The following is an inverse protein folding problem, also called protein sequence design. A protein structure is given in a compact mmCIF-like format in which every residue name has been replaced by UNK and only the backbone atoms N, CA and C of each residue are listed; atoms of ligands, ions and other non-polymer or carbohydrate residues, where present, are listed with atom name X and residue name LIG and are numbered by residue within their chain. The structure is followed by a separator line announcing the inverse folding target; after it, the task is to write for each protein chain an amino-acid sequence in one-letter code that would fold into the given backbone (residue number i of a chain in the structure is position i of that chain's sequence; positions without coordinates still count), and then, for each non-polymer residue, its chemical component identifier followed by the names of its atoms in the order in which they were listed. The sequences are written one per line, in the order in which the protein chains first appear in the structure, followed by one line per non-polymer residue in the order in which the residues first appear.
data_IF_563012747933
#
_entry.id   IF_563012747933
#
_cell.length_a   1.000
_cell.length_b   1.000
_cell.length_c   1.000
_cell.angle_alpha   90.00
_cell.angle_beta   90.00
_cell.angle_gamma   90.00
#
_symmetry.space_group_name_H-M   'P 1'
#
loop_
_entity.id
_entity.type
_entity.pdbx_description
1 polymer ?
#
# COMPACT_ATOMS: atom_id res chain seq x y z
N UNK A 1 -1.24 -46.52 -11.50
CA UNK A 1 -0.96 -45.42 -10.66
C UNK A 1 -0.46 -44.35 -11.24
N UNK A 2 -1.24 -43.11 -11.09
CA UNK A 2 -0.79 -42.27 -11.61
C UNK A 2 -0.87 -41.28 -10.35
N UNK A 3 1.14 -40.58 -10.56
CA UNK A 3 1.90 -39.60 -9.61
C UNK A 3 1.60 -38.25 -10.26
N UNK A 4 1.24 -37.59 -8.65
CA UNK A 4 1.50 -35.91 -8.40
C UNK A 4 1.15 -35.25 -9.61
N UNK A 5 -0.41 -34.64 -9.46
CA UNK A 5 -0.54 -33.28 -9.79
C UNK A 5 0.49 -32.57 -9.13
N UNK A 6 0.86 -31.90 -9.64
CA UNK A 6 2.03 -30.52 -9.05
C UNK A 6 0.70 -29.47 -8.65
N UNK A 7 1.36 -29.59 -7.44
CA UNK A 7 0.46 -28.59 -6.53
C UNK A 7 0.81 -26.77 -6.99
N UNK A 8 -0.16 -26.20 -7.48
CA UNK A 8 0.21 -24.60 -7.73
C UNK A 8 0.56 -24.10 -6.67
N UNK A 9 1.97 -23.41 -6.82
CA UNK A 9 2.68 -22.66 -5.29
C UNK A 9 1.37 -21.29 -5.37
N UNK A 10 1.37 -20.95 -4.08
CA UNK A 10 0.83 -19.91 -4.02
C UNK A 10 1.83 -18.92 -4.14
N UNK A 11 1.45 -18.03 -5.29
CA UNK A 11 2.50 -16.63 -5.43
C UNK A 11 2.42 -15.69 -3.99
N UNK A 12 3.35 -15.97 -3.05
CA UNK A 12 3.10 -14.52 -1.68
C UNK A 12 4.28 -13.79 -2.31
N UNK A 13 4.58 -12.88 -3.34
CA UNK A 13 4.96 -11.87 -3.64
C UNK A 13 4.48 -10.83 -3.05
N UNK A 14 4.24 -10.28 -2.16
CA UNK A 14 4.01 -8.56 -2.19
C UNK A 14 5.27 -8.00 -2.87
N UNK A 15 4.85 -7.28 -3.55
CA UNK A 15 6.33 -6.74 -5.04
C UNK A 15 6.75 -5.64 -4.01
N UNK A 16 8.21 -6.51 -3.47
CA UNK A 16 9.33 -6.19 -2.87
C UNK A 16 9.49 -4.43 -3.27
N UNK A 17 8.87 -4.22 -4.98
CA UNK A 17 9.77 -2.89 -4.99
C UNK A 17 8.52 -1.82 -4.24
N UNK A 18 7.39 -2.10 -4.04
CA UNK A 18 6.23 -1.09 -3.73
C UNK A 18 7.57 -0.80 -2.14
N UNK A 19 7.46 -1.50 -1.65
CA UNK A 19 8.42 -1.18 -0.05
C UNK A 19 9.29 -0.47 0.10
N UNK A 20 9.99 -0.24 -1.01
CA UNK A 20 11.56 0.20 -1.55
C UNK A 20 11.40 1.85 -1.13
N UNK A 21 12.25 2.36 -1.04
CA UNK A 21 12.44 3.99 -0.58
C UNK A 21 11.45 4.83 -2.32
N UNK A 22 12.26 4.38 -3.05
CA UNK A 22 11.14 4.80 -4.34
C UNK A 22 9.99 4.14 -4.79
N UNK A 23 9.37 2.88 -4.50
CA UNK A 23 8.63 2.61 -4.78
C UNK A 23 7.36 3.91 -3.75
N UNK A 24 7.96 3.66 -2.48
CA UNK A 24 6.98 4.17 -1.35
C UNK A 24 6.92 5.99 -1.98
N UNK A 25 8.26 6.43 -2.25
CA UNK A 25 8.22 8.13 -2.58
C UNK A 25 7.30 8.14 -4.06
N UNK A 26 7.12 7.31 -4.82
CA UNK A 26 5.97 7.37 -6.30
C UNK A 26 4.84 7.29 -5.47
N UNK A 27 4.05 6.53 -4.62
CA UNK A 27 3.41 6.77 -4.24
C UNK A 27 2.91 7.45 -3.29
N UNK A 28 3.68 8.34 -2.12
CA UNK A 28 3.22 9.61 -1.33
C UNK A 28 2.99 10.63 -2.91
N UNK A 29 4.15 10.62 -4.00
CA UNK A 29 4.11 11.98 -4.93
C UNK A 29 2.59 11.67 -5.72
N UNK A 30 1.80 10.06 -5.65
CA UNK A 30 0.44 10.44 -6.52
C UNK A 30 -0.41 11.12 -5.70
N UNK A 31 -0.14 11.41 -4.49
CA UNK A 31 -1.10 11.92 -3.32
C UNK A 31 -0.99 13.27 -3.40
N UNK A 32 0.20 14.07 -4.37
CA UNK A 32 0.69 15.60 -4.75
C UNK A 32 -1.25 16.29 -5.25
N UNK A 33 -1.66 16.99 -4.79
CA UNK A 33 -2.90 17.79 -5.46
C UNK A 33 -2.70 19.04 -4.46
N UNK A 34 -3.72 20.32 -5.31
CA UNK A 34 -4.11 21.62 -4.25
C UNK A 34 -4.11 21.35 -3.04
N UNK A 35 -4.39 20.33 -2.50
CA UNK A 35 -5.04 19.99 -0.73
C UNK A 35 -3.25 19.52 -0.38
N UNK A 36 -2.34 19.54 -0.88
CA UNK A 36 -1.14 19.62 -0.56
C UNK A 36 0.01 20.25 -0.60
N UNK A 37 0.85 20.93 0.63
CA UNK A 37 1.79 22.08 0.80
C UNK A 37 3.07 20.84 0.72
N UNK A 38 3.65 21.73 -0.14
CA UNK A 38 5.04 20.67 -0.91
C UNK A 38 5.95 21.90 -0.22
N UNK A 39 6.86 21.80 0.54
CA UNK A 39 8.30 22.24 1.60
C UNK A 39 10.07 21.63 0.52
N UNK A 40 10.82 22.65 0.77
CA UNK A 40 12.35 21.44 0.59
C UNK A 40 13.27 21.79 1.60
N UNK A 41 13.82 21.48 1.80
CA UNK A 41 14.80 21.22 3.18
C UNK A 41 15.86 20.98 2.27
N UNK A 42 17.19 21.47 2.96
CA UNK A 42 18.57 21.46 1.93
C UNK A 42 19.48 20.85 2.64
N UNK A 43 19.50 20.39 4.12
CA UNK A 43 20.41 20.08 5.35
C UNK A 43 20.35 18.58 5.94
N UNK A 44 20.71 17.22 4.99
CA UNK A 44 20.52 16.52 5.51
C UNK A 44 21.13 15.10 4.76
N UNK A 45 21.41 14.10 5.30
CA UNK A 45 22.19 13.23 4.63
C UNK A 45 21.62 11.54 5.05
N UNK A 46 21.41 10.90 3.55
CA UNK A 46 21.05 9.69 4.34
C UNK A 46 22.38 8.30 3.46
N UNK A 47 22.63 7.09 3.98
CA UNK A 47 23.43 6.48 3.86
C UNK A 47 24.68 7.08 3.41
N UNK A 48 24.87 8.19 4.61
CA UNK A 48 26.36 8.84 3.77
C UNK A 48 26.32 10.37 2.73
N UNK A 49 25.30 10.02 1.99
CA UNK A 49 24.62 10.73 0.58
C UNK A 49 24.38 11.97 1.36
N UNK A 50 24.94 13.63 0.81
CA UNK A 50 24.15 14.39 0.88
C UNK A 50 22.53 14.59 -0.22
N UNK A 51 21.24 15.06 1.04
CA UNK A 51 19.98 14.83 0.08
C UNK A 51 19.72 16.31 0.20
N UNK A 52 18.42 16.46 -1.00
CA UNK A 52 17.54 17.39 -0.35
C UNK A 52 16.06 16.68 -0.21
N UNK A 53 15.46 17.04 1.16
CA UNK A 53 14.43 17.08 1.40
C UNK A 53 12.88 17.02 1.10
N UNK A 54 12.58 16.69 0.04
CA UNK A 54 10.74 17.05 -0.39
C UNK A 54 9.93 16.48 1.13
N UNK A 55 9.00 17.56 1.59
CA UNK A 55 8.10 17.52 2.59
C UNK A 55 6.77 17.93 1.88
N UNK A 56 6.01 16.89 2.22
CA UNK A 56 4.45 16.65 1.58
C UNK A 56 3.97 16.71 2.76
N UNK A 57 3.03 18.06 3.04
CA UNK A 57 1.99 18.11 4.09
C UNK A 57 0.74 18.56 3.73
N UNK A 58 -0.72 17.39 4.17
CA UNK A 58 -1.63 17.53 3.89
C UNK A 58 -2.38 19.11 4.39
N UNK A 59 -2.92 20.28 3.60
CA UNK A 59 -3.78 21.28 4.28
C UNK A 59 -4.37 20.89 5.15
N UNK A 60 -5.58 19.91 5.01
CA UNK A 60 -6.44 19.61 5.40
C UNK A 60 -6.49 18.86 6.91
N UNK A 61 -6.90 18.97 7.91
CA UNK A 61 -6.28 19.00 9.36
C UNK A 61 -6.95 18.00 9.91
N UNK A 62 -7.89 17.36 9.19
CA UNK A 62 -8.46 15.94 9.48
C UNK A 62 -7.91 14.89 8.88
N UNK A 63 -7.02 15.23 8.11
CA UNK A 63 -5.76 13.74 7.96
C UNK A 63 -4.92 13.50 8.84
N UNK A 64 -4.93 11.99 8.93
CA UNK A 64 -3.94 11.46 10.13
C UNK A 64 -2.54 12.16 9.84
N UNK A 65 -2.61 11.62 8.27
CA UNK A 65 -1.33 11.96 8.16
C UNK A 65 -0.71 13.32 7.99
N UNK A 66 0.25 13.86 8.85
CA UNK A 66 0.42 15.22 9.28
C UNK A 66 1.40 15.67 7.93
N UNK A 67 2.66 14.78 8.00
CA UNK A 67 3.65 14.87 6.67
C UNK A 67 4.26 13.61 6.50
N UNK A 68 4.53 13.87 5.05
CA UNK A 68 5.87 12.93 4.28
C UNK A 68 7.00 13.41 3.92
N UNK A 69 8.06 12.72 4.26
CA UNK A 69 9.18 13.50 3.90
C UNK A 69 10.55 12.77 3.16
N UNK A 70 10.36 12.84 2.13
CA UNK A 70 11.12 11.75 0.86
C UNK A 70 12.66 12.56 0.76
N UNK A 71 13.50 12.28 1.29
CA UNK A 71 15.03 12.28 1.18
C UNK A 71 15.69 11.74 -0.45
N UNK A 72 16.33 12.82 -1.27
CA UNK A 72 16.49 12.41 -2.25
C UNK A 72 17.99 12.66 -2.58
N UNK A 73 18.46 11.76 -3.14
CA UNK A 73 20.00 12.06 -3.43
C UNK A 73 20.37 13.28 -4.03
N UNK A 74 21.15 14.24 -3.85
CA UNK A 74 21.34 15.03 -4.23
C UNK A 74 22.53 14.94 -5.81
N UNK A 75 22.75 14.25 -5.80
CA UNK A 75 23.52 13.80 -7.20
C UNK A 75 22.70 13.00 -7.99
N UNK A 76 22.16 12.14 -7.67
CA UNK A 76 21.38 10.69 -8.69
C UNK A 76 20.37 10.66 -8.44
N UNK A 77 19.42 11.61 -7.65
CA UNK A 77 17.97 11.83 -7.47
C UNK A 77 17.15 10.99 -7.47
N UNK A 78 17.75 9.16 -6.84
CA UNK A 78 17.25 8.68 -6.11
C UNK A 78 16.64 8.85 -5.15
N UNK A 79 15.28 8.50 -4.57
CA UNK A 79 14.79 8.92 -3.25
C UNK A 79 15.49 7.35 -2.36
N UNK A 80 16.38 7.90 -1.54
CA UNK A 80 17.23 7.50 -0.39
C UNK A 80 16.18 7.18 0.86
N UNK A 81 15.42 7.30 1.72
CA UNK A 81 14.56 7.66 2.54
C UNK A 81 13.01 8.65 2.13
N UNK A 82 12.26 7.20 2.82
CA UNK A 82 10.66 7.69 3.02
C UNK A 82 9.78 7.99 4.38
N UNK A 83 9.48 8.71 5.06
CA UNK A 83 9.10 8.72 6.31
C UNK A 83 8.10 9.48 6.35
N UNK A 84 6.84 9.02 6.91
CA UNK A 84 5.43 9.22 7.11
C UNK A 84 4.89 9.41 8.27
N UNK A 85 4.32 10.75 9.03
CA UNK A 85 4.34 11.29 10.23
C UNK A 85 3.11 10.97 10.38
N UNK A 86 2.47 10.94 11.77
CA UNK A 86 1.64 11.18 11.97
C UNK A 86 1.46 12.47 13.60
N UNK A 87 0.77 12.31 14.20
CA UNK A 87 0.69 13.18 15.03
C UNK A 87 2.04 13.19 16.29
N UNK A 88 2.72 12.25 16.38
CA UNK A 88 4.00 12.17 16.83
C UNK A 88 4.84 12.86 16.04
N UNK A 89 6.52 13.30 16.90
CA UNK A 89 7.17 13.86 16.14
C UNK A 89 8.00 12.53 15.66
N UNK A 90 8.14 11.11 15.89
CA UNK A 90 8.37 9.63 15.65
C UNK A 90 8.12 9.58 14.16
N UNK A 91 8.43 9.10 13.06
CA UNK A 91 7.82 8.07 12.02
C UNK A 91 6.80 7.12 12.59
N UNK A 92 5.53 7.20 12.04
CA UNK A 92 4.99 5.92 11.93
C UNK A 92 5.02 5.08 10.93
N UNK A 93 5.62 5.15 10.26
CA UNK A 93 6.21 4.26 8.83
C UNK A 93 7.44 4.68 8.94
N UNK A 94 8.50 3.72 8.26
CA UNK A 94 9.69 4.50 7.24
C UNK A 94 10.76 3.19 6.60
N UNK A 95 11.13 3.67 5.33
CA UNK A 95 11.83 3.29 5.02
C UNK A 95 13.04 3.76 4.47
N UNK A 96 14.33 2.49 4.61
CA UNK A 96 15.60 3.88 4.02
C UNK A 96 16.57 2.71 3.86
N UNK A 97 17.23 3.58 3.08
CA UNK A 97 18.80 2.86 2.71
C UNK A 97 19.69 3.01 4.10
N UNK A 98 20.24 1.78 4.52
CA UNK A 98 21.29 1.82 5.44
C UNK A 98 22.68 1.85 4.65
N UNK A 99 23.24 1.94 3.49
CA UNK A 99 24.28 1.81 2.48
C UNK A 99 23.76 1.58 1.07
N UNK A 100 24.12 2.48 0.15
CA UNK A 100 23.53 2.43 -1.09
C UNK A 100 25.17 2.22 -2.32
N UNK A 101 25.27 1.70 -2.94
CA UNK A 101 25.88 1.81 -4.27
C UNK A 101 25.74 1.79 -5.55
N UNK A 102 25.95 3.29 -6.18
CA UNK A 102 25.58 3.47 -7.76
C UNK A 102 26.45 2.57 -8.58
N UNK A 103 27.09 1.87 -8.38
CA UNK A 103 28.27 0.94 -9.30
C UNK A 103 27.54 0.31 -9.92
N UNK A 104 27.61 0.15 -11.16
CA UNK A 104 27.60 -0.82 -12.02
C UNK A 104 27.62 -1.95 -11.74
N UNK A 105 26.88 -3.19 -11.73
CA UNK A 105 27.76 -4.57 -10.88
C UNK A 105 28.21 -5.13 -12.02
N UNK A 106 29.31 -6.13 -12.26
CA UNK A 106 30.27 -6.88 -13.19
C UNK A 106 29.24 -7.50 -13.28
N UNK A 107 29.60 -7.75 -14.52
CA UNK A 107 28.54 -8.80 -15.65
C UNK A 107 28.80 -10.43 -15.01
N UNK A 108 29.99 -10.60 -14.40
CA UNK A 108 30.09 -11.88 -13.70
C UNK A 108 29.57 -12.27 -12.47
N UNK A 109 28.53 -10.95 -12.24
CA UNK A 109 27.95 -11.10 -10.65
C UNK A 109 26.53 -12.26 -11.21
N UNK A 110 26.22 -11.45 -12.72
CA UNK A 110 25.06 -12.33 -13.08
C UNK A 110 25.05 -13.66 -14.21
N UNK A 111 26.45 -13.87 -14.45
CA UNK A 111 27.26 -15.22 -14.85
C UNK A 111 26.72 -16.26 -14.05
N UNK A 112 25.52 -17.05 -14.65
CA UNK A 112 25.38 -18.92 -14.26
C UNK A 112 26.54 -19.35 -14.45
N UNK A 113 27.29 -20.08 -13.20
CA UNK A 113 28.36 -21.21 -13.15
C UNK A 113 27.60 -22.19 -12.66
N UNK A 114 27.33 -23.18 -13.25
CA UNK A 114 27.50 -24.25 -12.65
C UNK A 114 28.39 -25.11 -11.83
N UNK A 115 28.12 -25.26 -10.12
CA UNK A 115 28.90 -26.39 -9.45
C UNK A 115 29.35 -27.88 -10.40
N UNK A 116 30.42 -27.69 -9.93
CA UNK A 116 31.39 -29.24 -10.51
C UNK A 116 29.95 -30.32 -9.99
N UNK A 117 30.14 -31.27 -11.00
CA UNK A 117 28.82 -32.45 -11.62
C UNK A 117 27.63 -32.32 -11.63
N UNK A 118 27.45 -31.02 -11.74
CA UNK A 118 25.92 -30.05 -12.48
C UNK A 118 25.50 -31.02 -13.60
N UNK A 119 24.31 -31.38 -13.81
CA UNK A 119 23.37 -31.89 -15.28
C UNK A 119 22.97 -29.97 -15.05
N UNK A 120 23.43 -29.46 -16.63
CA UNK A 120 22.34 -28.42 -16.70
C UNK A 120 21.52 -28.50 -18.10
N UNK A 121 20.48 -28.35 -17.65
CA UNK A 121 19.03 -28.36 -18.74
C UNK A 121 18.76 -26.85 -19.56
N UNK A 122 19.06 -26.58 -20.36
CA UNK A 122 18.26 -25.43 -21.05
C UNK A 122 17.18 -26.15 -21.82
N UNK A 123 15.94 -25.17 -21.39
CA UNK A 123 14.87 -24.91 -21.69
C UNK A 123 14.92 -23.79 -22.08
N UNK A 124 13.93 -24.06 -23.66
CA UNK A 124 13.10 -22.86 -24.44
C UNK A 124 11.94 -22.54 -24.08
N UNK A 125 12.08 -21.49 -23.67
CA UNK A 125 10.84 -20.21 -23.28
C UNK A 125 10.32 -20.02 -24.38
N UNK A 126 9.08 -20.58 -24.66
CA UNK A 126 8.53 -19.93 -26.10
C UNK A 126 7.62 -18.85 -25.84
N UNK A 127 8.13 -17.24 -26.02
CA UNK A 127 7.33 -16.19 -26.51
C UNK A 127 6.41 -15.98 -26.98
N UNK A 128 5.35 -17.33 -26.89
CA UNK A 128 4.07 -16.73 -27.66
C UNK A 128 3.16 -16.72 -26.22
N UNK A 129 3.37 -15.54 -25.70
CA UNK A 129 1.99 -15.48 -24.83
C UNK A 129 1.48 -13.75 -24.26
N UNK A 130 2.16 -12.91 -24.93
CA UNK A 130 2.03 -11.48 -24.70
C UNK A 130 1.37 -11.03 -25.45
N UNK A 131 1.24 -11.06 -26.94
CA UNK A 131 0.39 -10.41 -27.64
C UNK A 131 -1.52 -10.31 -27.27
N UNK A 132 -1.89 -9.94 -26.09
CA UNK A 132 -3.33 -9.52 -25.75
C UNK A 132 -3.79 -8.37 -26.30
N UNK A 133 -4.23 -8.34 -27.78
CA UNK A 133 -5.08 -7.62 -28.17
C UNK A 133 -5.79 -7.37 -27.59
N UNK A 134 -6.96 -6.38 -26.78
CA UNK A 134 -8.02 -6.42 -26.52
C UNK A 134 -9.34 -6.27 -27.36
N UNK A 135 -9.45 -6.91 -27.63
CA UNK A 135 -10.73 -7.41 -28.68
C UNK A 135 -11.93 -6.69 -27.60
N UNK A 136 -12.40 -5.62 -27.90
CA UNK A 136 -13.64 -5.12 -27.57
C UNK A 136 -14.81 -5.54 -28.34
N UNK A 137 -15.21 -7.01 -28.58
CA UNK A 137 -16.76 -6.73 -28.92
C UNK A 137 -17.70 -7.71 -28.38
N UNK A 138 -18.84 -7.11 -27.41
CA UNK A 138 -20.19 -7.50 -26.79
C UNK A 138 -20.36 -8.80 -26.69
N UNK A 139 -20.63 -9.04 -25.11
CA UNK A 139 -21.78 -9.70 -24.90
C UNK A 139 -22.61 -9.01 -23.70
N UNK A 140 -23.80 -8.46 -24.26
CA UNK A 140 -25.00 -7.88 -23.22
C UNK A 140 -25.24 -9.31 -22.78
N UNK A 141 -25.47 -9.28 -21.79
CA UNK A 141 -26.25 -10.46 -20.76
C UNK A 141 -26.44 -10.15 -19.27
N UNK A 142 -27.52 -9.38 -19.32
CA UNK A 142 -28.37 -9.11 -18.03
C UNK A 142 -28.21 -10.51 -17.09
N UNK A 143 -27.36 -10.56 -16.22
CA UNK A 143 -27.79 -11.38 -15.03
C UNK A 143 -27.79 -10.53 -13.66
N UNK A 144 -29.08 -10.33 -13.08
CA UNK A 144 -28.99 -9.34 -11.98
C UNK A 144 -28.20 -9.93 -10.79
N UNK A 145 -27.76 -9.74 -10.41
CA UNK A 145 -27.28 -9.39 -8.33
C UNK A 145 -26.24 -8.46 -8.50
N UNK A 146 -26.61 -7.16 -8.00
CA UNK A 146 -25.71 -6.35 -7.56
C UNK A 146 -24.62 -6.69 -6.19
N UNK A 147 -23.64 -7.21 -6.18
CA UNK A 147 -22.34 -7.09 -5.41
C UNK A 147 -22.13 -5.58 -5.56
N UNK A 148 -22.33 -5.05 -4.61
CA UNK A 148 -22.08 -3.42 -4.40
C UNK A 148 -20.35 -3.19 -4.12
N UNK A 149 -19.88 -2.84 -4.86
CA UNK A 149 -17.93 -2.51 -4.97
C UNK A 149 -17.67 -1.96 -3.98
N UNK A 150 -16.66 -1.65 -3.92
CA UNK A 150 -16.04 -0.39 -2.82
C UNK A 150 -16.31 0.56 -3.84
N UNK A 151 -16.88 1.84 -2.60
CA UNK A 151 -16.88 3.26 -2.85
C UNK A 151 -16.01 4.07 -1.89
N UNK A 152 -16.04 5.23 -3.04
CA UNK A 152 -14.64 6.30 -1.95
C UNK A 152 -15.61 7.30 -1.91
N UNK A 153 -15.32 7.73 -0.66
CA UNK A 153 -16.11 9.38 -0.36
C UNK A 153 -14.97 10.27 0.16
N UNK A 154 -15.13 11.62 -0.56
CA UNK A 154 -14.16 12.79 -0.09
C UNK A 154 -13.08 12.78 -1.26
N UNK A 155 -12.22 13.22 -1.00
CA UNK A 155 -11.24 13.63 -2.21
C UNK A 155 -9.55 13.30 -1.41
N UNK A 156 -8.37 13.35 -2.24
CA UNK A 156 -6.66 13.79 -1.37
C UNK A 156 -6.88 12.91 -0.32
N UNK A 157 -6.16 13.06 1.04
CA UNK A 157 -5.92 13.23 1.86
C UNK A 157 -6.77 12.27 2.84
N UNK A 158 -8.02 13.24 2.69
CA UNK A 158 -9.25 12.63 3.36
C UNK A 158 -10.05 11.69 2.60
N UNK A 159 -9.62 11.32 1.86
CA UNK A 159 -10.20 10.06 1.02
C UNK A 159 -10.46 8.92 2.41
N UNK A 160 -11.87 8.07 2.34
CA UNK A 160 -12.55 7.64 2.99
C UNK A 160 -13.23 6.27 1.91
N UNK A 161 -12.00 4.95 2.00
CA UNK A 161 -12.71 3.94 1.12
C UNK A 161 -14.34 2.95 1.93
N UNK A 162 -14.95 2.81 1.34
CA UNK A 162 -16.03 2.16 1.98
C UNK A 162 -16.57 0.50 1.59
N UNK A 163 -16.20 -0.20 2.34
CA UNK A 163 -16.31 -1.71 1.73
C UNK A 163 -17.91 -2.16 2.81
N UNK A 164 -18.66 -2.70 1.64
CA UNK A 164 -20.43 -3.33 2.10
C UNK A 164 -19.57 -4.32 2.65
N UNK A 165 -20.99 -4.27 3.83
CA UNK A 165 -21.28 -5.47 4.75
C UNK A 165 -20.81 -7.09 4.04
N UNK A 166 -20.10 -8.26 4.65
CA UNK A 166 -19.28 -9.10 3.80
C UNK A 166 -18.24 -9.24 3.24
N UNK A 167 -17.92 -7.87 2.78
CA UNK A 167 -16.72 -7.60 1.99
C UNK A 167 -15.45 -7.39 2.82
N UNK A 168 -15.58 -6.85 3.94
CA UNK A 168 -14.59 -6.33 5.01
C UNK A 168 -14.01 -7.55 5.64
N UNK A 169 -14.82 -8.73 5.83
CA UNK A 169 -14.41 -9.57 6.41
C UNK A 169 -12.98 -10.17 6.24
N UNK A 170 -13.14 -10.51 4.58
CA UNK A 170 -12.06 -11.35 3.24
C UNK A 170 -10.83 -10.39 4.24
N UNK A 171 -11.10 -9.34 3.69
CA UNK A 171 -9.76 -8.21 3.78
C UNK A 171 -9.34 -8.42 5.47
N UNK A 172 -9.67 -7.97 6.42
CA UNK A 172 -9.38 -8.10 8.04
C UNK A 172 -8.80 -9.37 8.39
N UNK A 173 -9.28 -10.88 7.51
CA UNK A 173 -8.51 -12.01 8.13
C UNK A 173 -8.10 -12.94 7.44
N UNK A 174 -7.31 -12.49 6.29
CA UNK A 174 -6.47 -12.95 5.46
C UNK A 174 -6.51 -14.16 4.99
N UNK A 175 -7.85 -14.98 4.97
CA UNK A 175 -8.33 -16.43 5.13
C UNK A 175 -8.02 -17.07 6.19
N UNK A 176 -8.69 -17.36 6.86
CA UNK A 176 -8.71 -18.90 8.03
C UNK A 176 -8.41 -18.76 9.51
N UNK A 177 -9.76 -18.71 10.17
CA UNK A 177 -9.42 -18.82 11.73
C UNK A 177 -9.46 -17.43 12.94
N UNK A 178 -10.33 -17.56 13.62
CA UNK A 178 -9.25 -16.75 14.90
C UNK A 178 -9.95 -15.57 15.36
N UNK A 179 -10.30 -14.88 13.96
CA UNK A 179 -10.32 -13.38 14.12
C UNK A 179 -10.83 -12.38 14.83
N UNK A 180 -12.60 -13.00 15.26
CA UNK A 180 -13.38 -11.88 15.81
C UNK A 180 -13.04 -11.95 16.81
N UNK A 181 -12.09 -12.84 17.58
CA UNK A 181 -11.10 -12.50 19.08
C UNK A 181 -10.14 -11.56 18.50
N UNK A 182 -9.16 -11.63 17.91
CA UNK A 182 -8.13 -10.47 18.02
C UNK A 182 -8.91 -9.19 17.37
N UNK A 183 -10.19 -9.06 16.49
CA UNK A 183 -10.70 -7.54 16.19
C UNK A 183 -11.15 -7.37 17.54
N UNK A 184 -11.70 -8.10 18.31
CA UNK A 184 -12.35 -7.41 19.67
C UNK A 184 -11.06 -7.11 20.53
N UNK A 185 -10.02 -7.54 20.13
CA UNK A 185 -8.91 -6.86 21.40
C UNK A 185 -8.09 -5.28 20.34
N UNK A 186 -8.18 -5.79 19.34
CA UNK A 186 -7.77 -4.46 18.38
C UNK A 186 -8.56 -2.89 18.78
N UNK A 187 -10.05 -3.55 18.30
CA UNK A 187 -10.85 -2.42 18.17
C UNK A 187 -11.03 -1.82 19.68
N UNK A 188 -11.77 -0.77 20.11
CA UNK A 188 -12.53 -0.19 20.54
C UNK A 188 -14.01 -0.08 20.24
N UNK A 189 -15.29 -0.42 21.19
CA UNK A 189 -16.39 -0.43 20.91
C UNK A 189 -17.26 0.95 21.48
N UNK A 190 -17.38 1.87 20.42
CA UNK A 190 -18.19 2.94 20.67
C UNK A 190 -19.51 2.89 21.28
N UNK A 191 -19.98 3.86 21.47
CA UNK A 191 -21.20 4.00 22.56
C UNK A 191 -22.34 3.99 21.32
N UNK A 192 -22.34 4.08 19.92
CA UNK A 192 -23.00 3.36 19.22
C UNK A 192 -23.04 1.60 18.56
N UNK A 193 -22.36 1.27 19.09
CA UNK A 193 -22.05 -0.29 19.20
C UNK A 193 -21.10 -0.67 17.81
N UNK A 194 -20.97 0.53 16.88
CA UNK A 194 -19.40 0.75 16.16
C UNK A 194 -18.07 0.18 16.89
N UNK A 195 -17.38 -0.73 16.03
CA UNK A 195 -15.93 -0.75 16.17
C UNK A 195 -14.91 -0.24 15.57
N UNK A 196 -14.09 0.57 16.47
CA UNK A 196 -12.83 1.30 16.03
C UNK A 196 -11.30 0.94 16.03
N UNK A 197 -10.81 0.93 14.89
CA UNK A 197 -9.49 0.22 14.60
C UNK A 197 -8.84 1.86 14.53
N UNK A 198 -7.91 1.98 15.74
CA UNK A 198 -6.87 3.18 15.74
C UNK A 198 -5.45 2.94 15.37
N UNK A 199 -5.22 3.96 14.27
CA UNK A 199 -3.52 3.56 14.22
C UNK A 199 -3.04 4.85 14.38
N UNK A 200 -1.67 5.27 14.21
CA UNK A 200 -1.35 6.39 14.10
C UNK A 200 -1.26 7.40 12.68
N UNK A 201 -1.55 6.40 11.64
CA UNK A 201 -2.17 6.42 10.09
C UNK A 201 -3.06 6.46 9.65
N UNK A 202 -3.66 5.18 10.22
CA UNK A 202 -4.82 4.64 9.02
C UNK A 202 -5.97 4.14 10.07
N UNK A 203 -6.78 4.65 10.36
CA UNK A 203 -8.20 4.25 10.99
C UNK A 203 -9.04 3.29 10.39
N UNK A 204 -9.63 2.68 10.81
CA UNK A 204 -11.17 1.80 9.99
C UNK A 204 -12.45 1.69 11.57
N UNK A 205 -13.47 1.93 11.20
CA UNK A 205 -14.32 1.91 11.36
C UNK A 205 -15.25 0.89 10.82
N UNK A 206 -15.87 -0.20 11.82
CA UNK A 206 -16.49 -1.68 11.59
C UNK A 206 -17.66 -0.72 12.01
N UNK A 207 -18.66 -0.69 10.97
CA UNK A 207 -20.27 -0.24 12.01
C UNK A 207 -21.44 -1.36 12.08
N UNK A 208 -21.77 -0.79 13.02
CA UNK A 208 -23.11 -2.35 13.71
C UNK A 208 -23.81 -2.55 12.11
N UNK A 209 -23.75 -2.08 10.51
CA UNK A 209 -24.63 -3.04 9.67
C UNK A 209 -24.09 -3.73 8.79
N UNK A 210 -22.47 -3.84 9.87
CA UNK A 210 -21.55 -4.80 9.09
C UNK A 210 -20.41 -3.85 7.71
N UNK A 211 -20.68 -2.54 7.35
CA UNK A 211 -19.70 -1.94 6.22
C UNK A 211 -18.13 -1.72 7.21
N UNK A 212 -17.41 -1.43 6.31
CA UNK A 212 -15.86 -1.23 7.36
C UNK A 212 -15.83 -0.08 6.03
N UNK A 213 -14.95 1.40 6.92
CA UNK A 213 -15.29 2.37 6.33
C UNK A 213 -13.19 2.23 6.77
N UNK A 214 -12.42 2.61 6.06
CA UNK A 214 -10.90 2.75 6.07
C UNK A 214 -10.44 4.27 5.45
N UNK A 215 -9.83 5.02 6.39
CA UNK A 215 -8.69 6.18 6.08
C UNK A 215 -7.93 6.80 6.43
N UNK A 216 -7.07 7.35 5.97
CA UNK A 216 -5.88 8.40 6.45
C UNK A 216 -6.21 9.48 7.08
N UNK A 217 -7.72 9.50 7.93
CA UNK A 217 -8.44 10.40 8.55
C UNK A 217 -9.06 10.18 10.12
N UNK A 218 -9.30 11.51 10.88
CA UNK A 218 -9.29 11.19 11.98
C UNK A 218 -10.59 9.97 12.65
N UNK A 219 -11.13 9.62 13.23
CA UNK A 219 -11.95 8.31 14.18
C UNK A 219 -13.47 9.75 13.32
N UNK A 220 -13.33 10.82 14.40
CA UNK A 220 -14.60 11.67 13.90
C UNK A 220 -15.12 11.94 12.27
N UNK A 221 -14.30 11.85 11.75
CA UNK A 221 -14.56 11.82 9.96
C UNK A 221 -15.00 9.94 9.65
N UNK A 222 -14.61 9.33 10.09
CA UNK A 222 -15.15 7.58 9.87
C UNK A 222 -16.27 7.56 10.12
N UNK A 223 -16.89 8.46 11.67
CA UNK A 223 -18.16 8.23 11.92
C UNK A 223 -19.17 9.19 11.65
N UNK A 224 -18.74 10.55 11.00
CA UNK A 224 -19.29 11.44 10.10
C UNK A 224 -19.75 10.63 8.67
N UNK A 225 -18.73 9.79 8.43
CA UNK A 225 -19.22 9.24 6.97
C UNK A 225 -19.83 8.06 6.89
N UNK A 226 -19.69 7.54 8.20
CA UNK A 226 -21.01 6.22 8.62
C UNK A 226 -22.28 6.80 8.90
N UNK A 227 -22.40 7.98 9.37
CA UNK A 227 -23.81 8.74 8.96
C UNK A 227 -24.36 9.36 7.57
N UNK A 228 -23.31 9.36 6.60
CA UNK A 228 -23.75 9.80 5.21
C UNK A 228 -23.55 11.36 5.31
N UNK A 229 -22.82 11.95 6.47
CA UNK A 229 -22.20 13.76 6.94
C UNK A 229 -21.42 14.04 5.61
N UNK A 230 -20.67 13.23 5.37
CA UNK A 230 -19.57 13.80 4.31
C UNK A 230 -20.20 14.03 2.68
N UNK A 231 -20.37 15.22 2.23
CA UNK A 231 -20.04 15.39 1.14
C UNK A 231 -18.97 16.36 0.66
#
# INVERSE_FOLDING_TARGET
LPVDKVAARPDPSTDVRSVTPEGVAQQALKAVDASTEVTVERTARVAGRPVYTLVLAPRDSRSTVRRVAIAIDAATKVPLRVQVFGAAARPAFETAFTDVSFRRPAASVFAFRAPEGSTVTTKTLDQAGHSGTPDSRGATGKAEAAKAGPTTLGKGWTTVAVLPAGAGASVLTGGSGSTGALLGRLTTTLPSGDRLLQSALVNALLTKDGRVLIGAVSPAVLQQAAAGQLG
#
